data_IF_375810264908
#
_entry.id   IF_375810264908
#
_cell.length_a   1.000
_cell.length_b   1.000
_cell.length_c   1.000
_cell.angle_alpha   90.00
_cell.angle_beta   90.00
_cell.angle_gamma   90.00
#
_symmetry.space_group_name_H-M   'P 1'
#
loop_
_entity.id
_entity.type
_entity.pdbx_description
1 polymer ?
#
# COMPACT_ATOMS: atom_id res chain seq x y z
N UNK A 1 10.54 -2.29 7.39
CA UNK A 1 8.74 -1.99 7.55
C UNK A 1 7.81 -3.06 8.08
N UNK A 2 6.60 -3.25 8.10
CA UNK A 2 5.86 -4.12 8.49
C UNK A 2 5.63 -5.64 7.42
N UNK A 3 6.31 -5.23 6.37
CA UNK A 3 6.38 -5.99 5.24
C UNK A 3 7.54 -6.89 5.69
N UNK A 4 8.82 -5.97 5.81
CA UNK A 4 9.91 -6.97 6.50
C UNK A 4 9.84 -8.02 6.99
N UNK A 5 9.09 -7.16 8.32
CA UNK A 5 8.92 -7.92 9.69
C UNK A 5 7.75 -9.65 9.12
N UNK A 6 7.02 -9.27 8.67
CA UNK A 6 6.00 -10.40 8.23
C UNK A 6 6.97 -11.45 7.26
N UNK A 7 7.94 -11.08 6.71
CA UNK A 7 8.75 -11.68 5.83
C UNK A 7 9.89 -12.35 6.56
N UNK A 8 10.47 -12.40 7.43
CA UNK A 8 10.88 -12.42 9.08
C UNK A 8 10.40 -13.26 9.13
N UNK A 9 8.92 -13.57 9.83
CA UNK A 9 8.42 -14.19 10.11
C UNK A 9 8.72 -15.50 9.71
N UNK A 10 7.86 -15.72 8.53
CA UNK A 10 7.82 -16.28 7.35
C UNK A 10 9.17 -17.31 7.22
N UNK A 11 10.30 -16.65 7.25
CA UNK A 11 11.53 -17.42 6.84
C UNK A 11 12.03 -17.74 8.33
N UNK A 12 11.95 -17.72 9.43
CA UNK A 12 11.59 -18.03 10.64
C UNK A 12 10.81 -19.53 10.79
N UNK A 13 10.22 -19.50 9.72
CA UNK A 13 9.36 -21.14 10.00
C UNK A 13 8.11 -20.58 10.23
N UNK A 14 7.55 -19.69 10.83
CA UNK A 14 5.88 -19.38 10.58
C UNK A 14 5.16 -19.86 9.55
N UNK A 15 4.38 -20.60 9.73
CA UNK A 15 3.73 -21.75 8.55
C UNK A 15 2.48 -21.34 8.54
N UNK A 16 1.68 -20.27 9.23
CA UNK A 16 0.46 -19.88 9.76
C UNK A 16 0.23 -19.03 8.97
N UNK A 17 1.06 -17.68 8.23
CA UNK A 17 0.87 -16.69 7.42
C UNK A 17 0.77 -16.92 6.40
N UNK A 18 -0.47 -16.81 5.14
CA UNK A 18 -1.01 -17.17 4.46
C UNK A 18 -0.75 -16.23 3.26
N UNK A 19 -0.82 -15.18 3.86
CA UNK A 19 -0.62 -13.55 2.77
C UNK A 19 -0.94 -12.58 3.25
N UNK A 20 -0.03 -11.46 2.80
CA UNK A 20 -0.70 -9.94 2.90
C UNK A 20 -1.60 -9.04 2.40
N UNK A 21 -1.89 -7.89 2.77
CA UNK A 21 -2.36 -7.05 2.19
C UNK A 21 -2.02 -5.75 1.86
N UNK A 22 -1.59 -4.92 1.05
CA UNK A 22 -1.14 -3.74 0.94
C UNK A 22 -2.29 -2.42 -0.04
N UNK A 23 -2.34 -1.53 0.88
CA UNK A 23 -2.96 -0.28 0.57
C UNK A 23 -2.41 0.82 -0.41
N UNK A 24 -2.47 0.53 -1.48
CA UNK A 24 -1.67 1.29 -2.57
C UNK A 24 -2.45 1.80 -3.68
N UNK A 25 -1.83 3.36 -4.27
CA UNK A 25 -2.40 3.94 -5.43
C UNK A 25 -1.44 4.24 -6.06
N UNK A 26 -1.59 4.86 -7.55
CA UNK A 26 -0.76 5.92 -8.43
C UNK A 26 0.32 6.56 -7.71
N UNK A 27 -0.16 7.60 -6.28
CA UNK A 27 0.57 8.45 -5.61
C UNK A 27 -0.42 8.34 -4.33
N UNK A 28 0.85 8.73 -3.30
CA UNK A 28 0.97 8.16 -1.98
C UNK A 28 0.06 9.19 -1.53
N UNK A 29 -0.48 8.57 -0.38
CA UNK A 29 -1.18 9.89 0.84
C UNK A 29 -2.86 9.38 0.55
N UNK A 30 -3.10 10.35 1.00
CA UNK A 30 -4.96 10.76 0.64
C UNK A 30 -5.60 12.12 0.45
N UNK A 31 -6.41 12.21 0.10
CA UNK A 31 -7.33 13.55 -0.22
C UNK A 31 -8.28 13.55 0.32
N UNK A 32 -9.06 14.85 0.72
CA UNK A 32 -10.62 14.65 0.77
C UNK A 32 -11.06 14.69 -0.11
N UNK A 33 -12.55 13.91 -0.39
CA UNK A 33 -13.38 13.54 -1.06
C UNK A 33 -14.10 14.91 -1.61
N UNK A 34 -14.53 15.02 -2.67
CA UNK A 34 -14.97 15.95 -3.18
C UNK A 34 -15.83 15.60 -4.13
N UNK A 35 -17.11 16.09 -4.15
CA UNK A 35 -18.67 15.92 -5.31
C UNK A 35 -18.20 16.37 -6.74
N UNK A 36 -16.91 17.35 -6.85
CA UNK A 36 -16.53 17.82 -8.08
C UNK A 36 -15.46 17.03 -8.46
N UNK A 37 -15.43 16.19 -9.61
CA UNK A 37 -14.38 15.48 -9.71
C UNK A 37 -13.02 16.06 -10.44
N UNK A 38 -12.92 17.23 -10.42
CA UNK A 38 -11.87 18.25 -11.07
C UNK A 38 -11.09 18.98 -10.03
N UNK A 39 -11.77 18.68 -8.86
CA UNK A 39 -10.94 19.18 -7.53
C UNK A 39 -10.14 18.05 -7.29
N UNK A 40 -10.52 16.28 -7.69
CA UNK A 40 -9.73 15.69 -7.04
C UNK A 40 -8.19 15.37 -8.22
N UNK A 41 -7.24 15.41 -7.35
CA UNK A 41 -5.66 15.01 -7.82
C UNK A 41 -6.53 13.21 -8.53
N UNK A 42 -5.95 12.90 -9.91
CA UNK A 42 -6.09 11.89 -9.99
C UNK A 42 -4.60 10.82 -9.82
N UNK A 43 -5.78 9.86 -9.46
CA UNK A 43 -4.18 8.39 -8.63
C UNK A 43 -4.36 8.65 -7.32
N UNK A 44 -5.04 9.49 -6.31
CA UNK A 44 -4.50 9.56 -4.77
C UNK A 44 -6.11 9.20 -3.84
N UNK A 45 -5.97 8.49 -3.16
CA UNK A 45 -6.96 7.89 -2.35
C UNK A 45 -7.69 8.84 -1.59
N UNK A 46 -9.26 8.79 -1.80
CA UNK A 46 -9.86 9.53 -1.38
C UNK A 46 -10.45 9.03 0.10
N UNK A 47 -10.23 8.04 0.47
CA UNK A 47 -10.20 7.27 2.22
C UNK A 47 -8.94 6.88 2.81
N UNK A 48 -8.40 5.64 3.04
CA UNK A 48 -7.10 5.56 3.53
C UNK A 48 -6.01 5.84 2.91
N UNK A 49 -5.08 6.27 3.57
CA UNK A 49 -3.64 6.30 3.23
C UNK A 49 -3.05 5.14 2.18
N UNK A 50 -2.83 5.47 0.91
CA UNK A 50 -1.70 4.25 0.63
C UNK A 50 -0.63 4.75 0.27
N UNK A 51 0.43 4.11 0.17
CA UNK A 51 2.25 3.91 -1.06
C UNK A 51 1.56 3.97 -2.28
N UNK A 52 2.58 5.09 -2.56
CA UNK A 52 3.12 4.94 -4.20
C UNK A 52 2.73 4.08 -4.90
N UNK A 53 3.14 4.12 -6.16
CA UNK A 53 3.90 2.68 -7.31
C UNK A 53 5.00 2.73 -7.11
N UNK A 54 5.79 3.24 -6.66
CA UNK A 54 7.01 3.13 -6.65
C UNK A 54 7.68 2.21 -5.59
N UNK A 55 6.94 2.83 -4.11
CA UNK A 55 7.39 1.90 -3.11
C UNK A 55 6.40 0.30 -2.93
N UNK A 56 5.60 0.52 -4.30
CA UNK A 56 4.54 -1.16 -4.38
C UNK A 56 5.78 -2.04 -5.15
N UNK A 57 5.95 -1.49 -6.14
CA UNK A 57 7.13 -2.25 -6.93
C UNK A 57 8.20 -2.69 -6.32
N UNK A 58 9.09 -1.82 -5.50
CA UNK A 58 10.48 -2.00 -4.65
C UNK A 58 9.75 -3.14 -3.23
N UNK A 59 8.35 -3.37 -2.58
CA UNK A 59 7.90 -4.37 -1.91
C UNK A 59 7.74 -5.46 -2.64
N UNK A 60 7.13 -5.28 -3.18
CA UNK A 60 6.68 -7.01 -4.21
C UNK A 60 8.12 -7.11 -4.95
N UNK A 61 9.07 -6.62 -5.96
CA UNK A 61 10.22 -7.13 -6.36
C UNK A 61 11.61 -7.40 -5.45
N UNK A 62 10.98 -7.04 -3.98
CA UNK A 62 12.35 -7.30 -2.66
C UNK A 62 12.53 -8.85 -2.30
#
# INVERSE_FOLDING_TARGET
SVFENVIQQILDGNTSIVGLMLESNLHEGNQPFSCNPEELKYGVSVTDKCIDWEETEEIILA
#
